data_IF_753326294032
#
_entry.id   IF_753326294032
#
_cell.length_a   1.000
_cell.length_b   1.000
_cell.length_c   1.000
_cell.angle_alpha   90.00
_cell.angle_beta   90.00
_cell.angle_gamma   90.00
#
_symmetry.space_group_name_H-M   'P 1'
#
loop_
_entity.id
_entity.type
_entity.pdbx_description
1 polymer ?
#
# COMPACT_ATOMS: atom_id res chain seq x y z
N UNK A 1 8.45 8.14 17.79
CA UNK A 1 7.55 9.01 17.71
C UNK A 1 5.92 8.56 16.49
N UNK A 2 4.86 7.89 16.84
CA UNK A 2 4.45 7.74 15.62
C UNK A 2 3.42 8.73 15.51
N UNK A 3 2.97 8.78 14.50
CA UNK A 3 2.05 9.55 13.38
C UNK A 3 1.18 9.31 12.88
N UNK A 4 -0.28 9.06 13.58
CA UNK A 4 -1.33 8.62 13.03
C UNK A 4 -1.94 9.74 12.33
N UNK A 5 -2.90 9.73 10.73
CA UNK A 5 -3.40 10.01 10.24
C UNK A 5 -4.76 9.71 10.16
N UNK A 6 -6.07 10.35 10.08
CA UNK A 6 -6.98 9.89 10.21
C UNK A 6 -7.82 10.60 8.64
N UNK A 7 -7.61 9.75 7.87
CA UNK A 7 -8.00 10.48 6.27
C UNK A 7 -9.76 10.26 6.60
N UNK A 8 -10.39 11.26 6.08
CA UNK A 8 -12.13 11.60 5.69
C UNK A 8 -12.06 11.66 5.06
N UNK A 9 -13.07 11.28 3.86
CA UNK A 9 -13.92 11.45 3.04
C UNK A 9 -15.08 12.03 2.80
N UNK A 10 -15.25 13.05 2.12
CA UNK A 10 -16.77 13.77 2.09
C UNK A 10 -18.08 12.89 2.29
N UNK A 11 -18.10 11.49 1.71
CA UNK A 11 -18.61 10.58 1.78
C UNK A 11 -18.88 9.77 3.30
N UNK A 12 -18.34 10.44 4.04
CA UNK A 12 -18.13 9.84 5.56
C UNK A 12 -17.50 8.45 5.83
N UNK A 13 -17.09 7.98 4.47
CA UNK A 13 -16.09 7.24 4.54
C UNK A 13 -14.73 7.35 5.57
N UNK A 14 -14.14 6.86 5.89
CA UNK A 14 -12.69 7.03 6.75
C UNK A 14 -11.97 6.28 7.19
N UNK A 15 -10.05 6.17 6.85
CA UNK A 15 -9.35 5.46 7.25
C UNK A 15 -8.53 6.07 8.29
N UNK A 16 -7.39 5.15 9.26
CA UNK A 16 -6.75 5.57 9.98
C UNK A 16 -5.24 5.04 9.14
N UNK A 17 -4.42 5.38 9.51
CA UNK A 17 -2.79 5.25 9.14
C UNK A 17 -1.93 5.65 10.45
N UNK A 18 -0.41 5.15 10.27
CA UNK A 18 0.32 4.45 11.24
C UNK A 18 1.60 5.00 10.37
N UNK A 19 2.47 6.01 10.44
CA UNK A 19 3.31 6.39 9.75
C UNK A 19 3.41 6.39 8.50
N UNK A 20 1.98 6.82 7.96
CA UNK A 20 1.49 6.31 6.34
C UNK A 20 1.52 4.94 6.08
N UNK A 21 1.29 4.43 7.28
CA UNK A 21 0.95 2.76 6.47
C UNK A 21 -0.62 2.26 6.93
N UNK A 22 -1.59 1.77 6.16
CA UNK A 22 -2.86 1.72 6.55
C UNK A 22 -2.92 0.82 7.56
N UNK A 23 -3.96 1.17 8.26
CA UNK A 23 -3.83 0.43 9.44
C UNK A 23 -5.65 -0.23 9.59
N UNK A 24 -6.43 0.61 8.65
CA UNK A 24 -7.97 -0.08 8.63
C UNK A 24 -8.56 1.41 8.54
N UNK A 25 -9.96 0.81 7.43
CA UNK A 25 -11.09 1.77 7.19
C UNK A 25 -12.44 1.70 7.37
N UNK A 26 -13.31 2.62 7.31
CA UNK A 26 -14.69 2.58 7.93
C UNK A 26 -15.52 3.24 6.60
N UNK A 27 -16.95 2.50 6.22
CA UNK A 27 -17.30 2.97 5.11
C UNK A 27 -18.48 3.41 5.67
N UNK A 28 -18.75 4.29 6.05
CA UNK A 28 -19.66 5.83 7.17
C UNK A 28 -20.61 4.95 7.32
N UNK A 29 -20.85 3.68 7.56
CA UNK A 29 -22.22 3.15 7.46
C UNK A 29 -22.77 3.01 9.30
N UNK A 30 -21.92 3.95 9.92
CA UNK A 30 -22.24 3.42 11.24
C UNK A 30 -21.77 1.94 11.83
N UNK A 31 -21.73 1.14 11.07
CA UNK A 31 -22.08 -0.34 11.63
C UNK A 31 -20.53 -1.19 12.78
N UNK A 32 -19.14 -0.07 12.28
CA UNK A 32 -17.97 -0.25 12.83
C UNK A 32 -17.62 1.01 13.68
N UNK A 33 -18.17 0.87 15.22
CA UNK A 33 -17.86 1.83 15.91
C UNK A 33 -16.43 1.44 16.39
N UNK A 34 -15.55 1.08 15.70
CA UNK A 34 -14.21 0.56 16.26
C UNK A 34 -12.94 1.63 15.51
N UNK A 35 -12.77 2.09 15.02
CA UNK A 35 -11.81 2.96 14.37
C UNK A 35 -11.88 4.56 15.12
N UNK A 36 -13.13 4.82 15.14
CA UNK A 36 -13.05 6.08 15.66
C UNK A 36 -12.99 5.98 17.41
N UNK A 37 -12.94 4.97 17.88
CA UNK A 37 -12.63 4.86 19.38
C UNK A 37 -11.05 4.37 19.51
N UNK A 38 -10.49 3.68 18.74
CA UNK A 38 -9.28 3.46 18.46
C UNK A 38 -8.10 4.45 17.90
N UNK A 39 -8.52 5.82 16.95
CA UNK A 39 -8.00 6.79 17.02
C UNK A 39 -8.07 7.64 18.55
N UNK A 40 -9.53 7.64 19.28
CA UNK A 40 -9.48 8.54 20.28
C UNK A 40 -8.28 7.50 21.01
N UNK A 41 -8.26 6.61 21.23
CA UNK A 41 -7.34 5.40 22.28
C UNK A 41 -5.97 6.02 21.73
N UNK A 42 -5.70 6.48 20.39
CA UNK A 42 -4.10 6.42 19.81
C UNK A 42 -3.59 7.73 20.25
N UNK A 43 -4.65 8.70 20.33
CA UNK A 43 -4.44 9.88 20.33
C UNK A 43 -3.86 10.73 22.04
N UNK A 44 -3.99 9.23 22.62
CA UNK A 44 -3.71 9.57 24.34
C UNK A 44 -2.23 9.13 24.68
N UNK A 45 -2.13 8.23 23.64
CA UNK A 45 -0.57 7.22 24.10
C UNK A 45 0.55 8.57 23.64
N UNK A 46 1.82 8.64 24.95
CA UNK A 46 2.93 9.36 24.84
C UNK A 46 3.96 8.83 23.54
N UNK A 47 3.84 10.17 22.60
CA UNK A 47 4.93 9.74 21.51
C UNK A 47 4.29 9.72 20.35
N UNK A 48 2.64 9.54 20.43
CA UNK A 48 1.65 9.92 19.04
C UNK A 48 1.13 11.29 18.64
N UNK A 49 1.43 11.55 17.49
CA UNK A 49 0.43 12.94 17.30
C UNK A 49 -0.40 12.38 16.63
N UNK A 50 -1.68 13.10 16.57
CA UNK A 50 -3.21 12.81 15.22
C UNK A 50 -3.05 13.57 14.38
N UNK A 51 -3.78 13.86 13.41
CA UNK A 51 -4.36 14.29 12.14
C UNK A 51 -5.13 13.93 11.53
N UNK A 52 -6.09 15.14 10.95
CA UNK A 52 -7.11 14.65 10.22
C UNK A 52 -7.15 15.63 9.01
N UNK A 53 -7.21 14.43 8.25
CA UNK A 53 -6.59 15.09 6.93
C UNK A 53 -8.36 15.06 6.01
N UNK A 54 -9.25 15.72 5.19
CA UNK A 54 -10.09 15.78 4.34
C UNK A 54 -9.75 15.78 2.84
N UNK A 55 -10.41 14.30 2.39
CA UNK A 55 -10.04 14.14 1.29
C UNK A 55 -11.90 14.13 0.29
N UNK A 56 -11.58 14.59 -0.67
CA UNK A 56 -12.96 14.40 -1.82
C UNK A 56 -12.63 12.36 -2.15
N UNK A 57 -14.01 12.16 -2.48
CA UNK A 57 -13.98 10.81 -3.08
C UNK A 57 -13.64 10.73 -3.95
N UNK A 58 -12.75 9.38 -4.64
CA UNK A 58 -11.90 9.49 -5.90
C UNK A 58 -13.14 9.82 -7.02
N UNK A 59 -13.01 10.18 -8.29
CA UNK A 59 -13.83 10.01 -8.84
C UNK A 59 -13.91 8.71 -10.11
N UNK A 60 -12.85 7.54 -9.75
CA UNK A 60 -13.13 6.38 -9.94
C UNK A 60 -14.20 5.39 -9.36
N UNK A 61 -14.94 4.66 -10.27
CA UNK A 61 -15.62 3.50 -9.30
C UNK A 61 -14.54 2.65 -8.63
N UNK A 62 -13.45 2.30 -9.66
CA UNK A 62 -13.06 1.16 -8.68
C UNK A 62 -11.22 2.04 -8.35
N UNK A 63 -12.05 2.86 -7.31
CA UNK A 63 -10.54 3.66 -6.51
C UNK A 63 -10.03 2.61 -4.89
N UNK A 64 -9.04 2.83 -4.45
CA UNK A 64 -8.25 2.29 -3.73
C UNK A 64 -8.18 3.37 -2.26
N UNK A 65 -8.27 2.91 -0.95
CA UNK A 65 -7.48 4.13 -0.05
C UNK A 65 -6.05 4.00 -0.11
N UNK A 66 -5.32 3.36 -0.92
CA UNK A 66 -3.81 3.66 -1.89
C UNK A 66 -3.80 5.10 -2.38
N UNK A 67 -4.95 5.17 -2.89
CA UNK A 67 -4.70 6.61 -4.39
C UNK A 67 -5.42 7.66 -3.38
N UNK A 68 -6.38 7.83 -2.33
CA UNK A 68 -6.14 8.24 -1.13
C UNK A 68 -5.18 9.13 -0.62
N UNK A 69 -4.35 7.81 -0.36
CA UNK A 69 -3.10 8.12 0.70
C UNK A 69 -1.65 8.38 0.23
N UNK A 70 -1.85 8.24 -1.05
CA UNK A 70 -0.78 8.87 -1.95
C UNK A 70 -1.16 10.59 -2.31
N UNK A 71 -1.95 11.14 -2.38
CA UNK A 71 -2.80 12.44 -2.10
C UNK A 71 -2.21 13.14 -0.77
N UNK A 72 -2.11 12.30 0.50
CA UNK A 72 -2.11 13.09 1.72
C UNK A 72 -0.53 12.61 2.19
N UNK A 73 0.11 11.74 1.94
CA UNK A 73 1.36 11.50 2.24
C UNK A 73 2.43 11.95 1.20
N UNK A 74 3.44 12.84 1.93
CA UNK A 74 4.23 12.49 0.97
C UNK A 74 5.01 11.58 0.22
N UNK A 75 5.12 11.66 -1.01
CA UNK A 75 5.68 9.92 -1.70
C UNK A 75 7.21 9.84 -1.04
N UNK A 76 7.47 10.38 -0.13
CA UNK A 76 8.53 9.72 1.02
C UNK A 76 8.32 8.64 1.82
N UNK A 77 7.21 7.85 1.39
CA UNK A 77 7.19 6.44 1.88
C UNK A 77 7.11 5.54 1.15
N UNK A 78 7.23 5.59 -0.31
CA UNK A 78 7.74 5.41 -1.18
C UNK A 78 9.08 5.31 -0.79
N UNK A 79 9.54 4.31 0.22
CA UNK A 79 10.96 3.33 -0.42
C UNK A 79 10.57 3.26 -1.86
N UNK A 80 11.58 4.01 -2.54
CA UNK A 80 11.53 3.24 -4.01
C UNK A 80 12.43 1.72 -3.54
N UNK A 81 11.45 0.87 -3.40
CA UNK A 81 12.05 0.01 -2.99
C UNK A 81 13.00 -0.86 -4.27
N UNK A 82 13.89 -0.43 -4.37
CA UNK A 82 14.84 -1.29 -5.48
C UNK A 82 14.37 -2.31 -5.76
N UNK A 83 13.34 -3.23 -6.61
CA UNK A 83 13.22 -4.50 -7.00
C UNK A 83 13.85 -5.41 -7.54
N UNK A 84 15.47 -5.60 -6.41
CA UNK A 84 16.50 -6.03 -6.68
C UNK A 84 16.46 -7.13 -5.74
N UNK A 85 16.81 -8.29 -6.06
CA UNK A 85 17.33 -9.32 -4.67
C UNK A 85 18.38 -9.01 -3.99
N UNK A 86 18.81 -8.07 -4.10
CA UNK A 86 19.91 -7.38 -3.02
C UNK A 86 18.91 -6.70 -2.21
N UNK A 87 18.17 -5.66 -2.22
CA UNK A 87 17.79 -5.06 -1.98
C UNK A 87 16.59 -5.82 -1.03
N UNK A 88 15.91 -7.01 -1.46
CA UNK A 88 14.61 -8.03 -0.50
C UNK A 88 15.68 -8.48 0.87
N UNK A 89 16.54 -9.00 0.18
CA UNK A 89 17.67 -9.98 1.25
C UNK A 89 18.01 -8.69 2.37
N UNK A 90 18.05 -7.23 1.51
CA UNK A 90 18.57 -6.34 2.98
C UNK A 90 17.26 -6.24 3.62
N UNK A 91 16.27 -6.13 3.53
CA UNK A 91 14.78 -6.07 4.10
C UNK A 91 15.20 -7.14 4.66
N UNK A 92 14.83 -8.62 4.30
CA UNK A 92 15.03 -9.74 4.77
C UNK A 92 16.00 -9.98 6.32
N UNK A 93 17.28 -9.46 5.97
CA UNK A 93 18.12 -9.55 6.96
C UNK A 93 17.97 -8.89 8.10
N UNK A 94 16.69 -7.57 8.38
CA UNK A 94 16.10 -7.15 9.99
C UNK A 94 15.19 -8.11 10.71
N UNK A 95 15.39 -9.32 10.29
CA UNK A 95 14.42 -10.30 10.82
C UNK A 95 15.97 -11.42 10.93
N UNK A 96 15.55 -11.93 12.69
CA UNK A 96 16.44 -13.29 12.81
C UNK A 96 16.64 -14.27 11.91
N UNK A 97 17.46 -15.06 11.39
CA UNK A 97 17.68 -16.29 10.55
C UNK A 97 16.54 -17.52 10.76
N UNK A 98 16.43 -17.37 12.17
CA UNK A 98 15.35 -18.40 12.27
C UNK A 98 13.96 -17.97 12.86
N UNK A 99 13.83 -17.35 12.21
CA UNK A 99 12.11 -16.44 11.79
C UNK A 99 11.62 -17.45 11.30
N UNK A 100 10.64 -17.99 11.21
CA UNK A 100 9.73 -18.93 10.75
C UNK A 100 8.37 -17.60 9.26
N UNK A 101 9.09 -18.36 8.51
CA UNK A 101 8.40 -17.14 6.99
C UNK A 101 7.97 -18.13 6.05
N UNK A 102 7.36 -17.42 5.25
CA UNK A 102 6.46 -17.94 4.12
C UNK A 102 6.32 -17.22 3.12
N UNK A 103 6.70 -17.14 1.57
CA UNK A 103 6.00 -16.10 1.03
C UNK A 103 6.49 -16.62 -0.87
N UNK A 104 6.07 -15.85 -1.74
CA UNK A 104 5.90 -15.60 -3.06
C UNK A 104 7.11 -14.61 -3.43
N UNK A 105 7.85 -15.16 -4.44
CA UNK A 105 9.17 -14.43 -5.13
C UNK A 105 9.17 -14.27 -6.36
N UNK A 106 8.65 -13.55 -7.36
CA UNK A 106 8.72 -12.62 -8.44
C UNK A 106 10.13 -12.33 -9.44
N UNK A 107 10.57 -12.88 -10.24
CA UNK A 107 11.35 -12.21 -11.26
C UNK A 107 10.98 -11.21 -12.50
N UNK A 108 12.27 -10.47 -12.55
CA UNK A 108 11.36 -9.84 -13.81
C UNK A 108 11.33 -10.71 -15.14
N UNK A 109 12.18 -11.97 -15.44
CA UNK A 109 11.23 -13.18 -16.51
C UNK A 109 10.04 -13.10 -15.91
N UNK A 110 9.21 -13.31 -15.08
CA UNK A 110 8.09 -13.87 -14.73
C UNK A 110 6.83 -12.43 -15.30
N UNK A 111 7.47 -11.40 -15.23
CA UNK A 111 6.82 -10.03 -15.92
C UNK A 111 7.15 -10.42 -17.60
N UNK A 112 8.18 -10.63 -17.80
CA UNK A 112 8.51 -10.94 -19.62
C UNK A 112 7.80 -12.32 -20.08
N UNK A 113 7.31 -12.73 -19.20
CA UNK A 113 6.66 -14.24 -19.75
C UNK A 113 4.95 -13.75 -19.98
N UNK A 114 4.46 -12.80 -19.14
CA UNK A 114 3.27 -12.32 -19.18
C UNK A 114 3.27 -11.20 -20.89
N UNK A 115 4.26 -10.30 -20.70
CA UNK A 115 4.16 -9.29 -21.41
C UNK A 115 5.90 -9.31 -21.84
N UNK A 116 6.16 -10.12 -23.55
CA UNK A 116 7.76 -10.12 -23.46
C UNK A 116 7.90 -8.59 -24.61
N UNK A 117 7.11 -7.52 -24.41
CA UNK A 117 7.66 -5.98 -24.62
C UNK A 117 7.95 -5.26 -23.85
N UNK A 118 7.88 -5.69 -22.67
CA UNK A 118 8.45 -4.77 -21.53
C UNK A 118 9.88 -4.33 -21.14
N UNK A 119 10.06 -2.76 -21.03
CA UNK A 119 11.22 -2.61 -21.06
C UNK A 119 11.90 -2.82 -19.43
N UNK A 120 13.11 -2.47 -19.27
CA UNK A 120 13.58 -2.66 -17.28
C UNK A 120 12.88 -1.76 -16.63
N UNK A 121 12.23 -0.36 -17.13
CA UNK A 121 12.02 0.41 -16.56
C UNK A 121 9.98 0.01 -16.45
N UNK A 122 9.58 -0.03 -17.15
CA UNK A 122 8.30 -0.70 -17.18
C UNK A 122 8.34 -1.91 -15.98
N UNK A 123 9.14 -2.85 -15.83
CA UNK A 123 8.92 -3.76 -15.18
C UNK A 123 9.26 -3.51 -14.01
N UNK A 124 10.11 -2.14 -13.59
CA UNK A 124 10.62 -1.85 -12.48
C UNK A 124 9.30 -1.35 -11.98
N UNK A 125 8.50 -0.26 -12.60
CA UNK A 125 7.78 -0.04 -12.35
C UNK A 125 6.06 -0.74 -12.04
N UNK A 126 5.86 -1.88 -12.72
CA UNK A 126 5.22 -3.02 -12.49
C UNK A 126 5.36 -3.74 -11.23
N UNK A 127 6.88 -3.84 -10.98
CA UNK A 127 7.50 -4.45 -9.24
C UNK A 127 6.93 -3.95 -8.43
N UNK A 128 7.63 -2.98 -8.71
CA UNK A 128 6.76 -1.57 -7.59
C UNK A 128 5.47 -1.73 -7.65
N UNK A 129 4.12 -1.40 -8.14
CA UNK A 129 2.83 -1.29 -8.11
C UNK A 129 2.74 -2.47 -7.84
N UNK A 130 2.76 -4.11 -8.67
CA UNK A 130 2.19 -5.75 -7.79
C UNK A 130 2.88 -5.32 -6.49
N UNK A 131 3.89 -5.15 -6.08
CA UNK A 131 4.65 -5.07 -4.07
C UNK A 131 3.48 -4.27 -3.66
N UNK A 132 2.96 -2.62 -4.05
CA UNK A 132 2.25 -1.76 -3.35
C UNK A 132 0.76 -2.22 -2.89
N UNK A 133 0.17 -2.76 -4.29
CA UNK A 133 -0.83 -3.05 -4.39
C UNK A 133 -1.43 -4.42 -3.87
N UNK A 134 -0.58 -5.18 -3.67
CA UNK A 134 -1.39 -6.30 -3.10
C UNK A 134 -1.86 -6.81 -2.18
N UNK A 135 -2.91 -7.00 -2.56
CA UNK A 135 -4.46 -7.65 -1.54
C UNK A 135 -4.12 -8.91 -0.95
N UNK A 136 -4.07 -9.68 0.38
CA UNK A 136 -3.87 -10.53 0.96
C UNK A 136 -5.04 -11.77 0.20
N UNK A 137 -6.10 -11.10 0.18
CA UNK A 137 -7.15 -11.93 -0.16
C UNK A 137 -7.34 -12.30 -1.65
N UNK A 138 -6.74 -11.24 -2.71
CA UNK A 138 -5.95 -11.84 -3.67
C UNK A 138 -4.78 -12.85 -4.10
N UNK A 139 -3.99 -12.79 -3.30
CA UNK A 139 -2.72 -13.38 -3.10
C UNK A 139 -1.60 -12.89 -4.47
N UNK A 140 -0.25 -12.62 -4.02
CA UNK A 140 0.82 -12.16 -4.94
C UNK A 140 0.67 -13.33 -6.53
N UNK A 141 0.27 -13.35 -7.14
CA UNK A 141 -0.21 -14.17 -8.33
C UNK A 141 -0.09 -14.11 -9.98
N UNK A 142 0.04 -14.58 -10.86
CA UNK A 142 0.05 -14.63 -12.33
C UNK A 142 -0.81 -13.36 -12.78
N UNK A 143 -1.92 -13.04 -12.36
CA UNK A 143 -3.28 -12.30 -12.41
C UNK A 143 -3.26 -10.67 -12.16
N UNK A 144 -2.63 -10.90 -10.89
CA UNK A 144 -2.24 -9.87 -9.93
C UNK A 144 -0.38 -9.45 -10.74
N UNK A 145 -0.06 -9.72 -11.21
CA UNK A 145 1.38 -9.44 -12.35
C UNK A 145 1.01 -8.65 -13.54
N UNK A 146 -0.20 -9.32 -14.07
CA UNK A 146 -0.91 -8.79 -15.07
C UNK A 146 -1.45 -7.38 -14.97
N UNK A 147 -2.35 -7.35 -13.88
CA UNK A 147 -3.08 -5.85 -13.84
C UNK A 147 -1.79 -4.98 -13.26
N UNK A 148 -0.21 -5.34 -12.98
CA UNK A 148 0.16 -4.30 -12.35
C UNK A 148 0.76 -3.33 -13.83
N UNK A 149 0.94 -4.85 -15.09
CA UNK A 149 1.22 -4.53 -15.84
C UNK A 149 0.64 -3.46 -16.90
N UNK A 150 -0.75 -3.64 -17.34
CA UNK A 150 -1.68 -2.99 -17.52
C UNK A 150 -1.62 -1.97 -16.61
N UNK A 151 -1.88 -1.64 -15.82
CA UNK A 151 -1.53 -0.33 -14.92
C UNK A 151 -0.59 0.53 -15.78
N UNK A 152 0.59 0.31 -15.62
CA UNK A 152 2.32 0.55 -15.81
C UNK A 152 1.95 1.03 -17.70
N UNK A 153 0.85 0.62 -18.02
CA UNK A 153 0.93 0.40 -19.57
C UNK A 153 0.00 1.51 -19.88
N UNK A 154 -1.01 1.83 -19.00
CA UNK A 154 -2.24 2.84 -19.16
C UNK A 154 -1.60 4.16 -18.59
N UNK A 155 -0.55 4.29 -17.59
CA UNK A 155 -0.28 5.61 -17.48
C UNK A 155 1.08 5.83 -18.35
N UNK A 156 1.50 5.08 -18.94
CA UNK A 156 2.68 5.82 -20.11
C UNK A 156 2.31 5.99 -21.52
#
# INVERSE_FOLDING_TARGET
MFRVTCIDLENGEFALYINGHYLSSEDGSGEKLYLGDILERLSRLPGVTTETVERPVPDSDEWSWNDVADSVFPACITLSRNMTVAAFKQRLSRFPDDALCCGTFWLASDFLALDSSLTEDDIDAAMELAQHCHDANDGFNWSHLQWAIDEVKRGG
#
